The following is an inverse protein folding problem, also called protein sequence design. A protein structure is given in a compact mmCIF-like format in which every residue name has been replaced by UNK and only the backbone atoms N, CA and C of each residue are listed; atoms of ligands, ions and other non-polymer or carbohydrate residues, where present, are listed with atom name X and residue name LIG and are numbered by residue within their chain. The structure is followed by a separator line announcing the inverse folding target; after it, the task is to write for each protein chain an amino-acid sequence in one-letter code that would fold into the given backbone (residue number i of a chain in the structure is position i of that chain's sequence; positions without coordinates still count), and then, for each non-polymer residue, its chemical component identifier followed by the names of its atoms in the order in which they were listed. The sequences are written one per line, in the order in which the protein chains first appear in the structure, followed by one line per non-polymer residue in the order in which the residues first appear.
data_IF_655402432729
#
_entry.id   IF_655402432729
#
_cell.length_a   1.000
_cell.length_b   1.000
_cell.length_c   1.000
_cell.angle_alpha   90.00
_cell.angle_beta   90.00
_cell.angle_gamma   90.00
#
_symmetry.space_group_name_H-M   'P 1'
#
loop_
_entity.id
_entity.type
_entity.pdbx_description
1 polymer ?
#
# COMPACT_ATOMS: atom_id res chain seq x y z
N UNK A 1 -2.96 -3.33 -21.70
CA UNK A 1 -3.49 -4.06 -20.25
C UNK A 1 -2.37 -5.10 -19.61
N UNK A 2 -1.56 -5.57 -19.71
CA UNK A 2 -0.41 -6.09 -19.01
C UNK A 2 0.17 -4.86 -18.91
N UNK A 3 0.31 -3.47 -18.89
CA UNK A 3 0.92 -2.45 -19.06
C UNK A 3 1.03 -2.01 -17.82
N UNK A 4 -0.35 -1.88 -17.61
CA UNK A 4 -0.90 -0.87 -16.20
C UNK A 4 -1.12 -1.94 -14.89
N UNK A 5 -1.53 -3.37 -15.24
CA UNK A 5 -0.90 -4.52 -14.31
C UNK A 5 0.14 -4.24 -14.16
N UNK A 6 0.96 -4.79 -14.95
CA UNK A 6 2.79 -4.21 -13.86
C UNK A 6 3.16 -3.07 -13.18
N UNK A 7 2.51 -2.05 -13.68
CA UNK A 7 2.46 -0.82 -12.75
C UNK A 7 1.59 -0.60 -11.42
N UNK A 8 0.60 -1.22 -11.43
CA UNK A 8 -0.28 -1.93 -10.17
C UNK A 8 1.08 -2.53 -9.38
N UNK A 9 1.46 -3.37 -10.12
CA UNK A 9 2.03 -4.57 -9.37
C UNK A 9 3.83 -4.02 -8.71
N UNK A 10 4.20 -3.10 -9.59
CA UNK A 10 5.40 -1.91 -9.24
C UNK A 10 4.91 -1.11 -8.15
N UNK A 11 3.86 -0.47 -7.84
CA UNK A 11 3.02 0.06 -6.82
C UNK A 11 2.87 -0.49 -5.67
N UNK A 12 2.59 -1.86 -5.55
CA UNK A 12 2.48 -2.60 -4.54
C UNK A 12 3.62 -3.06 -3.62
N UNK A 13 4.51 -3.30 -5.14
CA UNK A 13 6.27 -3.30 -4.60
C UNK A 13 6.59 -2.57 -3.76
N UNK A 14 6.28 -1.43 -4.33
CA UNK A 14 7.43 0.08 -3.27
C UNK A 14 6.80 0.12 -2.35
N UNK A 15 4.98 0.24 -2.07
CA UNK A 15 4.25 0.13 -1.07
C UNK A 15 4.62 -0.98 0.11
N UNK A 16 4.48 -2.43 -0.25
CA UNK A 16 5.51 -3.19 0.79
C UNK A 16 7.00 -2.96 1.51
N UNK A 17 7.73 -2.23 0.72
CA UNK A 17 9.01 -1.78 0.76
C UNK A 17 9.37 -0.34 1.43
N UNK A 18 7.91 0.37 1.07
CA UNK A 18 8.30 1.68 2.34
C UNK A 18 7.46 1.00 3.55
N UNK A 19 6.56 0.47 3.08
CA UNK A 19 6.03 -0.25 4.67
C UNK A 19 6.86 -0.68 5.97
N UNK A 20 7.93 -1.58 5.33
CA UNK A 20 8.79 -2.00 5.88
C UNK A 20 10.01 -0.82 6.35
N UNK A 21 10.78 -0.64 5.53
CA UNK A 21 11.46 1.34 6.27
C UNK A 21 10.67 1.90 7.16
N UNK A 22 9.35 2.25 6.76
CA UNK A 22 8.38 3.11 8.09
C UNK A 22 8.77 2.53 9.55
N UNK A 23 8.37 1.11 9.50
CA UNK A 23 8.85 0.27 10.66
C UNK A 23 9.64 0.69 11.47
N UNK A 24 10.66 0.70 10.57
CA UNK A 24 12.21 0.73 10.68
C UNK A 24 12.43 1.92 11.58
N UNK A 25 12.13 3.05 10.86
CA UNK A 25 12.14 4.55 10.99
C UNK A 25 11.58 4.52 12.15
N UNK A 26 10.04 4.34 13.16
CA UNK A 26 9.66 4.54 13.59
C UNK A 26 10.24 4.13 15.21
N UNK A 27 11.15 2.76 14.61
CA UNK A 27 11.93 2.45 16.07
C UNK A 27 13.52 3.07 16.05
N UNK A 28 13.48 4.10 14.98
CA UNK A 28 14.91 4.82 15.47
C UNK A 28 16.23 4.38 15.25
N UNK A 29 15.49 2.62 14.04
CA UNK A 29 16.88 1.94 13.36
C UNK A 29 16.90 2.95 12.34
N UNK A 30 18.72 2.56 11.80
CA UNK A 30 19.15 3.40 10.39
C UNK A 30 18.42 2.63 9.20
N UNK A 31 18.10 3.66 8.06
CA UNK A 31 17.61 3.54 6.77
C UNK A 31 18.97 2.91 6.20
N UNK A 32 18.95 2.06 5.27
CA UNK A 32 19.92 1.84 4.02
C UNK A 32 19.70 2.71 2.82
N UNK A 33 19.95 2.89 1.95
CA UNK A 33 19.65 3.93 0.94
C UNK A 33 18.51 3.48 -0.38
N UNK A 34 18.10 2.40 -0.01
CA UNK A 34 16.85 1.91 -1.08
C UNK A 34 15.77 1.87 0.01
N UNK A 35 15.49 1.44 1.41
CA UNK A 35 14.73 1.94 2.09
C UNK A 35 14.33 3.22 2.41
N UNK A 36 15.36 4.36 2.04
CA UNK A 36 15.17 5.75 1.84
C UNK A 36 13.98 5.68 0.52
N UNK A 37 14.73 5.40 -0.33
CA UNK A 37 14.34 5.78 -1.66
C UNK A 37 12.86 5.11 -1.83
N UNK A 38 12.62 3.68 -0.81
CA UNK A 38 11.33 3.70 -1.50
C UNK A 38 10.28 4.24 -0.67
N UNK A 39 10.66 4.78 0.91
CA UNK A 39 9.85 5.83 1.32
C UNK A 39 9.11 6.58 1.07
N UNK A 40 10.56 7.53 0.64
CA UNK A 40 10.06 8.93 -0.47
C UNK A 40 9.58 8.56 -1.79
N UNK A 41 9.92 7.62 -2.76
CA UNK A 41 8.93 6.69 -3.74
C UNK A 41 7.54 6.82 -3.17
N UNK A 42 7.06 6.31 -2.01
CA UNK A 42 5.92 5.93 -1.36
C UNK A 42 5.35 7.12 -1.03
N UNK A 43 6.07 8.07 -0.55
CA UNK A 43 5.28 9.33 0.04
C UNK A 43 5.07 10.51 -0.74
N UNK A 44 5.99 10.21 -2.22
CA UNK A 44 5.09 11.07 -3.61
C UNK A 44 4.35 10.57 -4.18
N UNK A 45 4.28 9.29 -4.14
CA UNK A 45 3.03 8.56 -4.53
C UNK A 45 1.82 9.57 -4.50
N UNK A 46 0.87 9.46 -5.52
CA UNK A 46 -0.81 9.78 -5.36
C UNK A 46 -1.36 9.26 -4.32
N UNK A 47 -2.77 10.30 -3.36
CA UNK A 47 -3.35 9.15 -2.72
C UNK A 47 -4.09 8.06 -3.52
N UNK A 48 -4.24 8.70 -4.79
CA UNK A 48 -5.13 7.83 -5.45
C UNK A 48 -4.65 6.36 -5.92
N UNK A 49 -3.11 5.85 -6.75
CA UNK A 49 -1.96 5.35 -6.70
C UNK A 49 -1.93 4.46 -5.41
N UNK A 50 -1.52 5.15 -4.59
CA UNK A 50 -2.02 4.54 -2.92
C UNK A 50 -2.87 3.34 -2.53
N UNK A 51 -4.41 4.31 -3.12
CA UNK A 51 -5.46 3.27 -2.66
C UNK A 51 -5.56 2.55 -3.58
N UNK A 52 -5.16 2.43 -4.89
CA UNK A 52 -5.39 1.13 -5.80
C UNK A 52 -4.32 -0.07 -5.26
N UNK A 53 -3.06 0.21 -5.22
CA UNK A 53 -2.25 -0.40 -5.16
C UNK A 53 -2.58 -1.58 -3.60
N UNK A 54 -2.95 -0.84 -2.20
CA UNK A 54 -3.44 -1.20 -1.37
C UNK A 54 -4.60 -2.13 -1.74
N UNK A 55 -5.67 -1.95 -1.95
CA UNK A 55 -7.03 -2.29 -2.56
C UNK A 55 -6.63 -3.32 -3.12
N UNK A 56 -6.30 -3.26 -4.40
CA UNK A 56 -5.63 -4.20 -5.24
C UNK A 56 -5.13 -5.72 -4.28
N UNK A 57 -3.80 -5.37 -3.40
CA UNK A 57 -3.46 -5.92 -2.79
C UNK A 57 -4.02 -7.09 -2.17
N UNK A 58 -5.16 -6.20 -1.14
CA UNK A 58 -6.57 -6.78 0.04
C UNK A 58 -7.09 -7.06 -1.09
N UNK A 59 -7.55 -6.96 -1.65
CA UNK A 59 -9.35 -7.60 -2.81
C UNK A 59 -7.99 -9.32 -3.58
N UNK A 60 -7.15 -9.15 -3.92
CA UNK A 60 -5.90 -10.61 -5.03
C UNK A 60 -5.62 -11.43 -3.47
N UNK A 61 -5.34 -10.74 -2.33
CA UNK A 61 -5.20 -11.68 -0.92
C UNK A 61 -6.14 -12.03 -0.15
N UNK A 62 -7.27 -11.46 -0.07
CA UNK A 62 -8.23 -12.22 0.87
C UNK A 62 -9.77 -11.67 0.50
N UNK A 63 -9.69 -11.91 -1.19
CA UNK A 63 -11.14 -11.92 -1.87
C UNK A 63 -11.69 -10.60 -1.77
N UNK A 64 -12.82 -11.03 -2.16
CA UNK A 64 -14.04 -9.67 -1.91
C UNK A 64 -14.89 -9.19 -0.35
N UNK A 65 -15.01 -10.93 0.10
CA UNK A 65 -15.52 -10.69 1.92
C UNK A 65 -14.56 -9.95 2.65
N UNK A 66 -13.67 -9.68 2.22
CA UNK A 66 -12.51 -8.61 2.72
C UNK A 66 -13.36 -6.96 2.55
N UNK A 67 -13.53 -6.47 1.08
CA UNK A 67 -13.50 -5.81 1.03
C UNK A 67 -14.54 -5.24 0.96
N UNK A 68 -15.48 -6.39 1.06
CA UNK A 68 -16.93 -5.64 1.22
C UNK A 68 -17.28 -5.77 2.90
N UNK A 69 -16.95 -6.53 3.22
CA UNK A 69 -16.93 -6.58 4.76
C UNK A 69 -16.03 -5.20 5.27
N UNK A 70 -15.17 -4.54 4.96
CA UNK A 70 -14.18 -3.25 4.98
C UNK A 70 -15.46 -2.07 4.38
N UNK A 71 -16.02 -2.26 3.43
CA UNK A 71 -17.01 -1.14 3.33
C UNK A 71 -18.19 -0.92 4.54
N UNK A 72 -18.82 -2.12 4.42
CA UNK A 72 -19.85 -2.53 5.48
C UNK A 72 -19.59 -1.71 7.08
N UNK A 73 -18.04 -2.31 7.30
CA UNK A 73 -17.33 -1.85 8.85
C UNK A 73 -17.25 -0.63 8.51
N UNK A 74 -17.24 0.29 7.52
CA UNK A 74 -17.18 1.90 7.36
C UNK A 74 -18.28 2.15 7.29
N UNK A 75 -19.38 1.97 6.91
CA UNK A 75 -20.91 2.71 6.93
C UNK A 75 -21.30 2.43 8.64
N UNK A 76 -21.01 1.29 9.56
CA UNK A 76 -21.44 1.40 10.62
C UNK A 76 -20.71 2.17 11.40
N UNK A 77 -19.45 2.59 11.09
CA UNK A 77 -18.68 3.64 11.54
C UNK A 77 -19.12 5.61 12.03
N UNK A 78 -20.02 5.49 10.94
CA UNK A 78 -20.55 6.93 10.73
C UNK A 78 -22.08 7.07 11.06
N UNK A 79 -22.08 5.80 11.53
CA UNK A 79 -23.82 5.74 12.20
C UNK A 79 -23.91 5.97 13.31
#
# INVERSE_FOLDING_TARGET
MPEESAELFDDIYVGLRAGAAGRKKRRGEPLSPEEHEALGRWERMSGFRKSVAVGGFAVGTFGLGFTVGGLVFRRWRKA
#
